data_IF_425036837293
#
_entry.id   IF_425036837293
#
_cell.length_a   1.000
_cell.length_b   1.000
_cell.length_c   1.000
_cell.angle_alpha   90.00
_cell.angle_beta   90.00
_cell.angle_gamma   90.00
#
_symmetry.space_group_name_H-M   'P 1'
#
loop_
_entity.id
_entity.type
_entity.pdbx_description
1 polymer ?
#
# COMPACT_ATOMS: atom_id res chain seq x y z
N UNK A 1 -11.28 -9.78 16.36
CA UNK A 1 -10.84 -8.43 16.05
C UNK A 1 -8.70 -8.49 15.79
N UNK A 2 -8.19 -9.65 16.12
CA UNK A 2 -6.78 -9.82 15.77
C UNK A 2 -6.50 -10.12 13.99
N UNK A 3 -7.36 -10.91 13.44
CA UNK A 3 -7.61 -11.06 12.21
C UNK A 3 -7.80 -9.97 11.17
N UNK A 4 -8.24 -8.93 11.42
CA UNK A 4 -9.18 -7.58 10.67
C UNK A 4 -7.45 -7.08 10.15
N UNK A 5 -6.97 -6.81 11.46
CA UNK A 5 -5.99 -5.72 12.11
C UNK A 5 -4.95 -6.55 10.97
N UNK A 6 -4.62 -7.76 10.96
CA UNK A 6 -3.35 -8.47 9.90
C UNK A 6 -3.65 -8.26 8.66
N UNK A 7 -4.89 -7.88 7.98
CA UNK A 7 -5.17 -8.16 6.60
C UNK A 7 -5.55 -6.40 5.90
N UNK A 8 -5.14 -5.52 7.37
CA UNK A 8 -5.21 -3.97 6.35
C UNK A 8 -3.67 -4.09 6.48
N UNK A 9 -3.37 -3.62 4.45
CA UNK A 9 -2.20 -3.41 4.71
C UNK A 9 -1.38 -2.17 5.19
N UNK A 10 -0.18 -2.24 5.72
CA UNK A 10 0.27 -1.44 6.84
C UNK A 10 0.48 -0.16 6.17
N UNK A 11 0.90 0.23 4.59
CA UNK A 11 1.23 1.39 3.60
C UNK A 11 -0.11 2.01 3.77
N UNK A 12 -1.85 1.76 4.08
CA UNK A 12 -2.49 2.53 4.56
C UNK A 12 -2.12 3.51 5.29
N UNK A 13 -1.52 3.74 6.38
CA UNK A 13 -1.41 5.02 8.00
C UNK A 13 -0.17 5.55 6.68
N UNK A 14 0.72 5.52 6.24
CA UNK A 14 1.85 6.94 5.62
C UNK A 14 0.48 7.08 4.20
N UNK A 15 -0.03 6.88 3.83
CA UNK A 15 -0.81 7.22 2.62
C UNK A 15 -2.00 7.97 3.16
N UNK A 16 -2.86 7.39 4.48
CA UNK A 16 -3.67 8.50 4.77
C UNK A 16 -2.86 9.71 5.62
N UNK A 17 -2.00 9.54 6.08
CA UNK A 17 -1.24 10.59 6.46
C UNK A 17 -1.50 11.59 4.92
N UNK A 18 -0.29 11.48 4.47
CA UNK A 18 -0.79 11.92 2.68
C UNK A 18 -1.30 12.62 2.66
N UNK A 19 -2.89 11.85 2.60
CA UNK A 19 -4.01 12.37 2.16
C UNK A 19 -4.29 13.89 3.28
N UNK A 20 -4.08 13.51 4.46
CA UNK A 20 -4.67 14.33 5.26
C UNK A 20 -3.83 15.76 5.67
N UNK A 21 -2.61 15.54 5.27
CA UNK A 21 -1.79 16.36 4.92
C UNK A 21 -2.05 17.66 3.93
N UNK A 22 -2.33 16.83 2.61
CA UNK A 22 -2.73 17.37 1.62
C UNK A 22 -3.98 18.24 1.39
N UNK A 23 -4.63 17.75 2.61
CA UNK A 23 -5.97 18.24 2.29
C UNK A 23 -6.18 19.43 3.38
N UNK A 24 -5.04 19.53 4.31
CA UNK A 24 -5.16 20.81 5.59
C UNK A 24 -5.40 20.36 6.48
N UNK A 25 -5.73 18.93 7.16
CA UNK A 25 -6.39 18.20 7.89
C UNK A 25 -4.76 18.35 9.31
N UNK A 26 -3.76 18.34 8.57
CA UNK A 26 -2.36 18.05 9.49
C UNK A 26 -1.08 19.17 8.77
N UNK A 27 -1.24 20.12 9.84
CA UNK A 27 -0.05 21.01 9.21
C UNK A 27 1.64 20.41 9.50
N UNK A 28 2.25 20.57 9.17
CA UNK A 28 3.72 20.26 9.89
C UNK A 28 4.65 21.49 9.09
N UNK A 29 5.08 21.64 10.21
CA UNK A 29 5.85 22.95 10.03
C UNK A 29 7.14 23.36 8.98
N UNK A 30 7.44 22.27 8.04
CA UNK A 30 8.38 21.76 7.54
C UNK A 30 7.92 20.77 6.18
N UNK A 31 7.64 20.94 5.01
CA UNK A 31 6.92 19.90 4.30
C UNK A 31 8.46 18.84 4.00
N UNK A 32 9.68 19.42 3.89
CA UNK A 32 10.49 18.63 3.93
C UNK A 32 10.89 17.39 4.86
N UNK A 33 10.72 17.90 6.53
CA UNK A 33 10.28 16.66 7.37
C UNK A 33 9.26 15.90 7.39
N UNK A 34 7.80 16.50 6.74
CA UNK A 34 6.51 15.94 6.65
C UNK A 34 7.35 14.36 5.23
N UNK A 35 8.06 14.41 4.18
CA UNK A 35 8.10 14.11 3.14
C UNK A 35 8.99 12.55 4.34
N UNK A 36 10.22 13.19 4.77
CA UNK A 36 10.93 12.30 5.19
C UNK A 36 10.47 11.25 6.38
N UNK A 37 9.10 12.07 7.35
CA UNK A 37 8.66 10.92 7.62
C UNK A 37 8.04 9.86 7.29
N UNK A 38 7.29 10.15 6.37
CA UNK A 38 6.01 9.59 5.38
C UNK A 38 6.87 8.82 4.87
N UNK A 39 8.01 8.92 3.88
CA UNK A 39 8.75 7.93 3.22
C UNK A 39 9.53 6.78 3.99
N UNK A 40 9.90 6.97 4.78
CA UNK A 40 10.72 6.63 6.04
C UNK A 40 9.79 5.38 6.51
N UNK A 41 8.39 5.87 6.63
CA UNK A 41 7.31 4.78 7.61
C UNK A 41 6.79 4.06 5.95
N UNK A 42 6.85 4.49 4.74
CA UNK A 42 6.10 3.69 3.43
C UNK A 42 7.61 2.86 3.37
N UNK A 43 8.78 3.04 3.38
CA UNK A 43 9.69 1.96 3.04
C UNK A 43 9.78 0.79 4.59
N UNK A 44 9.52 1.64 5.56
CA UNK A 44 9.17 0.42 6.94
C UNK A 44 8.12 -0.67 6.73
N UNK A 45 6.79 0.12 6.14
CA UNK A 45 5.80 -0.92 6.53
C UNK A 45 5.65 -1.63 5.55
N UNK A 46 6.22 -1.42 4.05
CA UNK A 46 6.59 -2.29 2.85
C UNK A 46 7.96 -3.30 2.99
N UNK A 47 8.58 -2.76 4.20
CA UNK A 47 9.63 -3.96 4.72
C UNK A 47 9.27 -4.93 5.41
N UNK A 48 7.86 -4.38 5.92
CA UNK A 48 7.59 -5.77 7.10
C UNK A 48 6.45 -6.02 5.91
N UNK A 49 5.57 -5.79 4.84
CA UNK A 49 4.75 -6.72 4.55
C UNK A 49 5.85 -7.53 3.33
N UNK A 50 6.76 -7.25 2.86
CA UNK A 50 7.90 -8.06 2.18
C UNK A 50 8.29 -9.36 3.46
N UNK A 51 9.04 -8.84 4.39
CA UNK A 51 9.10 -9.94 5.38
C UNK A 51 8.07 -10.82 6.01
N UNK A 52 6.79 -10.31 5.78
CA UNK A 52 5.94 -11.38 5.99
C UNK A 52 5.39 -12.22 5.11
N UNK A 53 5.27 -11.15 3.51
CA UNK A 53 5.49 -12.35 2.64
C UNK A 53 6.53 -13.46 2.21
N UNK A 54 7.66 -13.30 2.60
CA UNK A 54 8.74 -14.29 2.71
C UNK A 54 8.87 -15.46 3.91
N UNK A 55 8.28 -14.87 5.39
CA UNK A 55 8.36 -15.78 6.31
C UNK A 55 7.02 -16.15 6.46
N UNK A 56 6.09 -16.07 6.50
CA UNK A 56 4.18 -16.25 6.21
C UNK A 56 3.78 -16.48 5.18
N UNK A 57 3.98 -17.40 4.29
CA UNK A 57 3.01 -18.15 3.26
C UNK A 57 1.58 -17.47 3.49
N UNK A 58 1.09 -16.62 3.63
CA UNK A 58 -0.54 -16.69 4.08
C UNK A 58 -1.36 -17.67 3.90
N UNK A 59 -1.74 -19.03 4.18
CA UNK A 59 -2.17 -19.74 3.63
C UNK A 59 -3.92 -19.73 3.34
N UNK A 60 -4.31 -19.75 2.28
CA UNK A 60 -5.82 -20.03 1.53
C UNK A 60 -6.83 -18.36 1.86
N UNK A 61 -7.88 -18.13 1.86
CA UNK A 61 -8.52 -16.72 1.73
C UNK A 61 -8.15 -15.78 2.31
N UNK A 62 -6.84 -15.84 3.16
CA UNK A 62 -6.73 -14.41 3.97
C UNK A 62 -5.54 -13.62 2.67
N UNK A 63 -4.34 -14.56 2.23
CA UNK A 63 -3.56 -13.95 1.52
C UNK A 63 -4.38 -13.07 -0.10
N UNK A 64 -5.50 -13.84 -0.27
CA UNK A 64 -6.16 -12.99 -1.20
C UNK A 64 -6.99 -11.35 -0.81
N UNK A 65 -7.59 -11.72 0.40
CA UNK A 65 -8.10 -10.55 0.93
C UNK A 65 -7.01 -9.73 0.96
N UNK A 66 -6.16 -9.73 1.57
CA UNK A 66 -4.99 -9.15 1.43
C UNK A 66 -4.38 -8.09 0.19
N UNK A 67 -4.34 -9.45 -0.69
CA UNK A 67 -3.91 -8.49 -2.38
C UNK A 67 -5.50 -7.66 -2.55
N UNK A 68 -6.40 -8.04 -2.28
CA UNK A 68 -7.25 -6.99 -3.11
C UNK A 68 -7.62 -5.96 -2.12
N UNK A 69 -7.30 -5.83 -0.41
CA UNK A 69 -7.24 -4.82 -0.01
C UNK A 69 -6.10 -3.84 -0.65
N UNK A 70 -4.68 -4.47 -0.91
CA UNK A 70 -3.98 -3.34 -1.64
C UNK A 70 -4.14 -3.00 -2.79
N UNK A 71 -5.20 -3.70 -3.48
CA UNK A 71 -5.52 -3.30 -4.75
C UNK A 71 -6.16 -2.36 -4.66
N UNK A 72 -7.22 -2.04 -4.15
CA UNK A 72 -8.35 -1.34 -3.79
C UNK A 72 -7.68 0.33 -3.22
N UNK A 73 -6.48 -0.15 -2.22
CA UNK A 73 -5.88 0.70 -2.13
C UNK A 73 -4.88 1.73 -3.27
N UNK A 74 -4.29 0.87 -4.26
CA UNK A 74 -4.07 1.10 -5.41
C UNK A 74 -4.54 1.83 -6.39
N UNK A 75 -5.65 1.57 -6.21
CA UNK A 75 -7.00 2.30 -6.89
C UNK A 75 -7.53 3.79 -6.78
N UNK A 76 -7.16 3.77 -5.27
CA UNK A 76 -7.75 5.12 -4.46
C UNK A 76 -6.42 6.13 -4.96
N UNK A 77 -4.88 5.53 -4.40
CA UNK A 77 -3.84 6.29 -4.76
C UNK A 77 -4.11 6.75 -6.38
N UNK A 78 -4.23 6.41 -6.90
CA UNK A 78 -4.27 6.29 -8.87
C UNK A 78 -4.91 7.44 -8.76
N UNK A 79 -6.47 6.70 -8.48
CA UNK A 79 -7.64 7.94 -8.50
C UNK A 79 -7.57 8.92 -8.26
N UNK A 80 -6.85 9.48 -7.64
CA UNK A 80 -6.49 10.91 -6.69
C UNK A 80 -5.43 11.69 -7.64
N UNK A 81 -4.30 10.71 -7.97
CA UNK A 81 -3.75 11.31 -9.22
C UNK A 81 -4.44 11.67 -10.00
N UNK A 82 -5.04 10.84 -10.96
CA UNK A 82 -6.21 11.02 -12.04
C UNK A 82 -7.05 12.25 -11.81
N UNK A 83 -7.83 12.46 -10.57
CA UNK A 83 -7.91 13.68 -10.25
C UNK A 83 -7.77 15.05 -10.81
N UNK A 84 -6.45 15.30 -9.80
CA UNK A 84 -5.76 16.03 -9.73
C UNK A 84 -5.37 16.69 -11.26
N UNK A 85 -4.81 15.91 -12.32
CA UNK A 85 -4.79 16.14 -13.24
C UNK A 85 -5.26 16.36 -14.13
N UNK A 86 -6.75 15.56 -13.67
CA UNK A 86 -7.11 16.07 -14.90
C UNK A 86 -8.40 17.19 -14.60
N UNK A 87 -8.86 17.18 -13.09
CA UNK A 87 -10.13 18.10 -12.96
C UNK A 87 -9.11 19.28 -12.18
N UNK A 88 -7.94 19.06 -11.33
CA UNK A 88 -7.82 20.51 -11.21
C UNK A 88 -6.61 21.00 -12.12
N UNK A 89 -6.28 20.61 -13.42
CA UNK A 89 -4.99 21.04 -13.77
C UNK A 89 -3.83 21.14 -12.99
N UNK A 90 -3.61 20.41 -12.48
CA UNK A 90 -2.12 20.52 -11.17
C UNK A 90 -1.50 19.20 -11.59
N UNK A 91 -0.19 19.50 -10.74
CA UNK A 91 0.36 18.28 -10.81
C UNK A 91 0.35 17.54 -9.24
N UNK A 92 -0.30 16.58 -9.20
CA UNK A 92 -0.03 16.55 -7.98
C UNK A 92 1.61 16.05 -6.97
N UNK A 93 1.45 16.33 -5.70
CA UNK A 93 2.25 16.45 -5.03
C UNK A 93 3.58 15.28 -5.27
N UNK A 94 5.29 14.79 -4.87
CA UNK A 94 5.68 13.96 -4.98
C UNK A 94 5.76 13.13 -4.40
N UNK A 95 4.55 12.82 -3.22
CA UNK A 95 4.60 11.75 -1.89
C UNK A 95 2.90 11.35 -2.60
N UNK A 96 2.40 11.72 -4.05
CA UNK A 96 1.57 10.34 -4.46
C UNK A 96 2.62 9.98 -5.34
N UNK A 97 3.40 10.23 -5.79
CA UNK A 97 4.56 9.55 -7.27
C UNK A 97 5.16 8.44 -6.19
N UNK A 98 5.45 9.09 -4.95
CA UNK A 98 6.16 7.79 -3.99
C UNK A 98 4.94 6.44 -3.23
N UNK A 99 3.74 7.21 -3.16
CA UNK A 99 2.44 6.15 -2.62
C UNK A 99 2.50 5.59 -3.55
N UNK A 100 2.49 6.02 -5.03
CA UNK A 100 1.72 5.00 -6.04
C UNK A 100 2.71 3.65 -5.89
N UNK A 101 4.10 4.15 -6.28
CA UNK A 101 5.38 2.97 -6.39
C UNK A 101 5.38 2.28 -5.86
N UNK A 102 5.04 2.45 -3.99
CA UNK A 102 4.95 2.04 -2.67
C UNK A 102 3.68 0.91 -2.92
N UNK A 103 2.72 1.32 -3.28
CA UNK A 103 1.49 0.47 -3.26
C UNK A 103 1.55 -0.27 -4.46
N UNK A 104 2.14 -0.10 -6.16
CA UNK A 104 2.50 -0.72 -7.14
C UNK A 104 3.28 -1.83 -6.13
N UNK A 105 4.42 -1.83 -5.95
CA UNK A 105 5.13 -2.87 -5.48
C UNK A 105 4.58 -3.50 -3.96
N UNK A 106 3.57 -3.21 -3.54
CA UNK A 106 2.86 -4.03 -2.19
C UNK A 106 1.90 -4.70 -3.53
N UNK A 107 1.34 -4.75 -4.01
CA UNK A 107 0.05 -4.88 -5.34
C UNK A 107 1.32 -6.32 -5.97
N UNK A 108 2.01 -6.21 -6.34
CA UNK A 108 2.74 -7.37 -7.18
C UNK A 108 3.33 -8.01 -6.00
N UNK A 109 3.81 -7.87 -4.76
CA UNK A 109 4.32 -8.44 -3.94
C UNK A 109 2.86 -9.61 -3.62
N UNK A 110 1.90 -9.01 -3.16
CA UNK A 110 0.34 -9.52 -2.63
C UNK A 110 -0.44 -10.89 -3.39
N UNK A 111 0.14 -9.92 -4.54
CA UNK A 111 -0.51 -10.92 -6.10
C UNK A 111 0.07 -12.41 -5.77
N UNK A 112 1.61 -12.39 -5.97
CA UNK A 112 2.72 -13.35 -6.30
C UNK A 112 2.45 -14.03 -5.21
N UNK A 113 2.18 -14.39 -4.07
CA UNK A 113 1.92 -14.43 -2.89
C UNK A 113 0.59 -15.30 -2.92
N UNK A 114 -0.46 -14.58 -3.25
CA UNK A 114 -2.15 -15.12 -3.06
C UNK A 114 -2.01 -16.05 -4.56
N UNK A 115 -1.13 -15.91 -5.50
CA UNK A 115 -0.86 -17.13 -6.63
C UNK A 115 -0.25 -18.25 -6.02
N UNK A 116 1.19 -17.97 -5.71
CA UNK A 116 1.93 -18.96 -5.03
C UNK A 116 1.14 -20.14 -3.95
N UNK A 117 0.39 -19.47 -3.10
CA UNK A 117 -0.49 -20.22 -1.61
C UNK A 117 -1.78 -21.48 -2.88
N UNK A 118 -2.26 -20.13 -3.95
CA UNK A 118 -3.36 -21.11 -4.86
C UNK A 118 -2.72 -22.23 -5.57
N UNK A 119 -1.65 -22.09 -6.00
CA UNK A 119 -0.75 -22.93 -6.87
C UNK A 119 -0.56 -24.44 -5.55
N UNK A 120 -0.11 -23.80 -4.67
CA UNK A 120 0.37 -25.25 -3.12
C UNK A 120 -0.78 -25.75 -2.95
N UNK A 121 -2.13 -24.86 -2.45
CA UNK A 121 -3.10 -25.70 -2.65
C UNK A 121 -4.29 -26.31 -3.35
N UNK A 122 -3.94 -26.36 -4.43
CA UNK A 122 -4.64 -27.16 -5.77
C UNK A 122 -3.37 -28.32 -5.99
N UNK A 123 -2.56 -28.92 -5.26
CA UNK A 123 -1.91 -29.69 -5.29
C UNK A 123 -0.57 -29.72 -6.65
N UNK A 124 -0.58 -28.55 -7.04
CA UNK A 124 0.03 -28.27 -8.45
C UNK A 124 1.71 -28.14 -8.29
N UNK A 125 2.13 -28.73 -7.27
CA UNK A 125 3.72 -29.26 -6.50
C UNK A 125 3.96 -30.83 -6.54
N UNK A 126 4.50 -31.01 -7.78
CA UNK A 126 4.93 -32.07 -8.14
C UNK A 126 6.79 -32.05 -7.40
#
# INVERSE_FOLDING_TARGET
>A
MRIFFSLLPLNIIPIALIFLHEFGYIEYKDNYTFALIVSGLLIFTLSIEMVKSAMFALSGPASWLDFFMSFLLLIAVFGYIVYVYVKQGGVPSPLFWLALEAQTLDVVVGFYIAVTNARRDIGVEH
#
